data_IF_037741758952
#
_entry.id   IF_037741758952
#
_cell.length_a   1.000
_cell.length_b   1.000
_cell.length_c   1.000
_cell.angle_alpha   90.00
_cell.angle_beta   90.00
_cell.angle_gamma   90.00
#
_symmetry.space_group_name_H-M   'P 1'
#
loop_
_entity.id
_entity.type
_entity.pdbx_description
1 polymer ?
#
# COMPACT_ATOMS: atom_id res chain seq x y z
N UNK A 1 8.42 -12.16 -10.86
CA UNK A 1 6.86 -11.78 -10.65
C UNK A 1 6.82 -10.52 -10.56
N UNK A 2 6.02 -9.86 -11.09
CA UNK A 2 6.08 -8.56 -10.42
C UNK A 2 4.98 -8.17 -9.92
N UNK A 3 5.52 -7.31 -8.71
CA UNK A 3 4.77 -7.29 -7.01
C UNK A 3 3.53 -6.48 -7.80
N UNK A 4 2.37 -6.74 -7.42
CA UNK A 4 0.74 -6.13 -7.41
C UNK A 4 0.50 -5.57 -6.26
N UNK A 5 -0.38 -5.15 -6.05
CA UNK A 5 -1.76 -4.88 -4.84
C UNK A 5 -2.39 -6.22 -4.77
N UNK A 6 -1.85 -7.01 -3.36
CA UNK A 6 -2.34 -8.15 -3.55
C UNK A 6 -3.78 -8.16 -2.65
N UNK A 7 -4.57 -9.57 -2.44
CA UNK A 7 -5.76 -9.17 -1.67
C UNK A 7 -5.39 -8.93 -0.12
N UNK A 8 -4.37 -9.36 0.12
CA UNK A 8 -3.88 -9.60 1.97
C UNK A 8 -3.31 -8.19 1.76
N UNK A 9 -2.51 -7.35 1.77
CA UNK A 9 -2.39 -5.99 1.67
C UNK A 9 -3.30 -4.79 1.36
N UNK A 10 -4.63 -5.43 0.37
CA UNK A 10 -5.55 -4.61 0.09
C UNK A 10 -6.44 -4.35 1.31
N UNK A 11 -6.98 -5.94 2.19
CA UNK A 11 -7.60 -6.29 2.95
C UNK A 11 -7.27 -5.45 4.33
N UNK A 12 -6.06 -5.71 4.49
CA UNK A 12 -5.76 -4.18 5.86
C UNK A 12 -5.29 -3.34 6.14
N UNK A 13 -5.63 -2.73 4.55
CA UNK A 13 -6.14 -1.13 4.55
C UNK A 13 -7.07 -1.38 4.21
N UNK A 14 -7.91 -1.89 4.16
CA UNK A 14 -9.45 -1.74 4.20
C UNK A 14 -10.07 -1.87 5.51
N UNK A 15 -9.22 -2.54 6.23
CA UNK A 15 -9.78 -3.43 7.90
C UNK A 15 -9.27 -1.84 8.81
N UNK A 16 -8.24 -1.40 8.16
CA UNK A 16 -7.81 -0.23 8.93
C UNK A 16 -8.86 1.14 8.88
N UNK A 17 -9.12 1.36 7.90
CA UNK A 17 -10.11 2.44 7.88
C UNK A 17 -11.82 1.93 8.48
N UNK A 18 -12.33 0.91 7.75
CA UNK A 18 -13.21 0.50 8.67
C UNK A 18 -13.46 0.10 9.78
N UNK A 19 -12.62 -0.27 10.80
CA UNK A 19 -12.41 -0.55 12.06
C UNK A 19 -12.71 0.82 12.80
N UNK A 20 -12.47 1.87 12.37
CA UNK A 20 -12.60 3.29 12.74
C UNK A 20 -14.03 3.73 12.53
N UNK A 21 -14.89 2.85 11.80
CA UNK A 21 -16.59 3.13 11.87
C UNK A 21 -16.10 4.40 10.28
N UNK A 22 -15.11 4.38 9.80
CA UNK A 22 -15.12 5.13 8.79
C UNK A 22 -15.75 4.39 7.23
N UNK A 23 -16.51 5.08 6.47
CA UNK A 23 -16.91 4.68 5.37
C UNK A 23 -15.10 5.07 4.68
N UNK A 24 -15.39 4.01 3.40
CA UNK A 24 -14.09 3.89 2.65
C UNK A 24 -14.05 4.95 1.38
N UNK A 25 -13.08 5.77 1.27
CA UNK A 25 -13.18 6.99 0.45
C UNK A 25 -12.11 7.22 -0.37
N UNK A 26 -12.11 7.97 -1.74
CA UNK A 26 -11.17 7.63 -2.10
C UNK A 26 -9.73 8.70 -1.69
N UNK A 27 -10.25 9.53 -0.55
CA UNK A 27 -9.01 10.28 -0.09
C UNK A 27 -8.49 9.59 0.77
N UNK A 28 -9.05 8.71 1.68
CA UNK A 28 -8.56 7.63 2.85
C UNK A 28 -8.12 6.55 2.02
N UNK A 29 -8.40 6.03 1.24
CA UNK A 29 -7.94 4.92 0.28
C UNK A 29 -6.63 5.35 -0.11
N UNK A 30 -6.53 6.57 -0.95
CA UNK A 30 -5.32 7.03 -1.66
C UNK A 30 -4.18 7.39 -0.77
N UNK A 31 -4.44 7.97 0.41
CA UNK A 31 -3.51 7.97 1.91
C UNK A 31 -2.59 6.91 2.15
N UNK A 32 -3.52 5.83 2.03
CA UNK A 32 -3.04 4.73 2.64
C UNK A 32 -1.97 4.01 2.09
N UNK A 33 -2.38 3.83 0.77
CA UNK A 33 -1.65 3.54 -0.90
C UNK A 33 -0.65 4.09 -1.20
N UNK A 34 -0.08 5.06 -0.90
CA UNK A 34 0.86 6.17 -1.28
C UNK A 34 1.91 5.68 -1.89
N UNK A 35 2.56 4.47 -1.84
CA UNK A 35 3.57 3.47 -2.94
C UNK A 35 3.25 3.00 -3.16
N UNK A 36 2.08 2.88 -3.93
CA UNK A 36 1.67 2.43 -5.45
C UNK A 36 1.15 3.55 -6.63
N UNK A 37 1.67 3.03 -7.29
CA UNK A 37 1.33 3.90 -8.98
C UNK A 37 -0.26 3.42 -9.43
N UNK A 38 -1.39 4.01 -8.40
CA UNK A 38 -2.53 3.61 -8.88
C UNK A 38 -3.01 5.30 -9.47
N UNK A 39 -3.77 5.14 -10.81
CA UNK A 39 -4.41 6.75 -11.11
C UNK A 39 -5.21 6.58 -10.92
N UNK A 40 -6.29 8.15 -10.07
CA UNK A 40 -7.49 8.22 -9.49
C UNK A 40 -8.24 7.41 -10.11
N UNK A 41 -8.58 7.10 -11.31
CA UNK A 41 -9.88 6.15 -12.02
C UNK A 41 -9.93 4.83 -11.27
N UNK A 42 -8.91 4.47 -11.12
CA UNK A 42 -8.36 2.68 -10.92
C UNK A 42 -8.69 3.01 -9.80
N UNK A 43 -8.21 3.76 -8.62
CA UNK A 43 -8.26 4.47 -7.34
C UNK A 43 -9.86 4.05 -7.14
N UNK A 44 -10.80 4.75 -7.58
CA UNK A 44 -11.85 5.24 -8.03
C UNK A 44 -12.85 3.55 -7.94
N UNK A 45 -12.39 3.13 -8.78
CA UNK A 45 -13.07 1.39 -8.96
C UNK A 45 -13.03 0.78 -7.95
N UNK A 46 -11.77 0.60 -7.42
CA UNK A 46 -10.99 -0.01 -5.99
C UNK A 46 -11.91 0.36 -5.05
N UNK A 47 -12.25 1.72 -4.93
CA UNK A 47 -13.14 1.87 -3.85
C UNK A 47 -14.54 1.79 -3.65
N UNK A 48 -15.30 2.04 -5.11
CA UNK A 48 -16.49 1.62 -5.60
C UNK A 48 -16.51 0.07 -4.99
N UNK A 49 -16.07 -0.60 -5.68
CA UNK A 49 -16.07 -2.34 -5.73
C UNK A 49 -16.52 -2.71 -4.04
N UNK A 50 -15.42 -2.10 -3.34
CA UNK A 50 -15.31 -2.58 -2.10
C UNK A 50 -16.50 -2.04 -1.57
N UNK A 51 -16.61 -1.10 -1.89
CA UNK A 51 -18.23 -0.27 -1.25
C UNK A 51 -19.24 -1.01 -1.43
N UNK A 52 -19.50 -1.86 -2.71
CA UNK A 52 -20.21 -2.88 -2.93
C UNK A 52 -20.84 -4.26 -1.91
N UNK A 53 -19.40 -4.32 -1.65
CA UNK A 53 -19.36 -5.68 -0.49
C UNK A 53 -20.25 -5.38 1.08
N UNK A 54 -21.23 -6.10 1.03
CA UNK A 54 -22.52 -6.00 1.99
C UNK A 54 -21.42 -6.44 3.73
N UNK A 55 -21.98 -5.87 4.40
CA UNK A 55 -21.35 -5.88 5.90
C UNK A 55 -20.03 -6.01 6.03
N UNK A 56 -18.98 -5.00 5.09
CA UNK A 56 -17.10 -5.31 5.08
C UNK A 56 -17.16 -4.92 6.29
N UNK A 57 -17.54 -4.25 7.22
CA UNK A 57 -17.27 -3.38 8.67
C UNK A 57 -17.52 -4.79 9.66
N UNK A 58 -18.18 -5.63 9.35
CA UNK A 58 -18.26 -7.26 10.67
C UNK A 58 -17.08 -8.12 9.99
N UNK A 59 -16.41 -7.62 8.86
CA UNK A 59 -15.02 -8.62 8.74
C UNK A 59 -14.10 -8.00 9.02
N UNK A 60 -13.24 -9.95 9.63
CA UNK A 60 -11.70 -9.19 9.76
C UNK A 60 -11.27 -9.14 8.39
N UNK A 61 -9.70 -8.91 8.49
CA UNK A 61 -8.85 -8.35 7.88
C UNK A 61 -9.07 -9.69 7.11
N UNK A 62 -8.46 -11.38 6.99
CA UNK A 62 -8.97 -12.72 6.52
C UNK A 62 -10.35 -12.93 5.85
N UNK A 63 -11.39 -12.03 6.50
CA UNK A 63 -12.91 -12.08 5.46
C UNK A 63 -12.90 -11.40 4.59
N UNK A 64 -12.38 -10.13 4.72
CA UNK A 64 -12.28 -9.04 3.65
C UNK A 64 -11.42 -9.30 2.25
N UNK A 65 -10.01 -10.26 2.61
CA UNK A 65 -8.99 -10.44 1.62
C UNK A 65 -10.01 -11.77 0.82
N UNK A 66 -10.59 -13.07 1.92
CA UNK A 66 -11.51 -13.64 0.65
C UNK A 66 -12.92 -12.91 0.05
N UNK A 67 -13.52 -12.36 0.64
CA UNK A 67 -13.93 -11.13 -0.55
C UNK A 67 -13.54 -10.83 -1.58
N UNK A 68 -12.57 -10.07 -1.48
CA UNK A 68 -11.78 -9.49 -3.00
C UNK A 68 -11.49 -10.49 -3.43
N UNK A 69 -10.69 -11.84 -3.38
CA UNK A 69 -10.19 -12.41 -3.97
C UNK A 69 -11.86 -13.75 -4.83
N UNK A 70 -12.63 -13.32 -4.46
CA UNK A 70 -13.76 -14.22 -4.72
C UNK A 70 -14.35 -12.92 -5.92
N UNK A 71 -13.93 -11.36 -5.78
CA UNK A 71 -14.55 -10.71 -6.69
C UNK A 71 -13.49 -10.71 -7.93
N UNK A 72 -13.65 -10.95 -9.44
CA UNK A 72 -12.62 -10.87 -10.73
C UNK A 72 -12.52 -9.79 -10.64
N UNK A 73 -13.35 -8.61 -10.92
CA UNK A 73 -12.88 -7.41 -11.44
C UNK A 73 -12.34 -6.82 -10.44
N UNK A 74 -12.34 -6.67 -8.90
CA UNK A 74 -11.67 -6.36 -7.72
C UNK A 74 -10.07 -6.69 -8.26
N UNK A 75 -10.21 -8.39 -8.52
CA UNK A 75 -8.60 -8.63 -8.72
C UNK A 75 -8.40 -8.36 -9.65
N UNK A 76 -9.03 -8.35 -10.75
CA UNK A 76 -8.44 -7.34 -12.52
C UNK A 76 -7.92 -6.06 -12.17
N UNK A 77 -8.70 -5.39 -11.58
CA UNK A 77 -7.40 -3.59 -11.13
C UNK A 77 -6.23 -3.99 -10.07
N UNK A 78 -6.33 -4.52 -9.37
CA UNK A 78 -5.49 -4.95 -8.65
C UNK A 78 -4.03 -5.56 -9.09
N UNK A 79 -4.46 -6.44 -10.19
CA UNK A 79 -3.36 -6.57 -11.07
C UNK A 79 -2.86 -5.85 -12.15
N UNK A 80 -3.62 -4.56 -12.43
CA UNK A 80 -3.29 -3.51 -13.19
C UNK A 80 -2.54 -2.46 -12.33
N UNK A 81 -2.57 -2.43 -10.49
CA UNK A 81 -1.75 -1.41 -10.02
C UNK A 81 -0.21 -2.21 -9.49
N UNK A 82 0.73 -1.44 -10.15
CA UNK A 82 2.09 -1.87 -9.89
C UNK A 82 2.51 -0.78 -8.97
N UNK A 83 4.09 -1.29 -8.16
CA UNK A 83 4.48 -0.77 -6.91
C UNK A 83 5.55 0.52 -8.23
N UNK A 84 5.33 1.76 -7.45
CA UNK A 84 6.03 2.98 -7.22
C UNK A 84 7.71 2.70 -7.64
N UNK A 85 8.33 2.07 -8.42
CA UNK A 85 9.93 1.78 -8.67
C UNK A 85 10.91 3.13 -8.26
N UNK A 86 9.77 4.06 -8.26
CA UNK A 86 11.12 5.62 -8.02
C UNK A 86 11.09 5.55 -6.34
N UNK A 87 10.24 5.10 -5.64
CA UNK A 87 10.81 5.15 -4.50
C UNK A 87 11.72 4.27 -3.73
N UNK A 88 12.23 3.45 -4.77
CA UNK A 88 13.76 2.81 -3.92
C UNK A 88 15.31 3.10 -5.08
N UNK A 89 14.11 4.39 -5.76
CA UNK A 89 16.00 4.78 -6.86
C UNK A 89 16.16 6.44 -6.13
N UNK A 90 16.76 6.48 -5.26
CA UNK A 90 17.89 7.55 -4.64
C UNK A 90 18.72 7.74 -5.67
N UNK A 91 18.25 9.40 -6.51
CA UNK A 91 19.51 9.38 -7.42
C UNK A 91 20.37 10.75 -6.51
N UNK A 92 21.15 10.60 -5.78
CA UNK A 92 21.93 11.53 -5.54
C UNK A 92 22.94 12.21 -6.76
N UNK A 93 22.88 13.70 -6.96
CA UNK A 93 24.04 14.32 -7.48
C UNK A 93 24.80 15.09 -6.45
N UNK A 94 25.74 14.51 -6.06
CA UNK A 94 26.72 15.20 -5.47
C UNK A 94 27.82 15.55 -5.72
N UNK A 95 28.24 17.04 -5.47
CA UNK A 95 29.39 17.80 -5.52
C UNK A 95 30.77 18.03 -5.00
N UNK A 96 30.46 16.99 -3.72
CA UNK A 96 31.38 16.91 -2.35
C UNK A 96 31.48 15.62 -1.90
N UNK A 97 32.77 15.12 -0.69
CA UNK A 97 33.08 14.36 -0.41
C UNK A 97 31.74 13.79 0.76
N UNK A 98 30.83 13.12 0.97
CA UNK A 98 30.33 12.49 1.64
C UNK A 98 30.06 11.12 1.60
N UNK A 99 29.43 10.45 2.96
CA UNK A 99 29.07 9.04 3.34
C UNK A 99 27.43 9.04 2.97
N UNK A 100 26.90 8.13 1.98
CA UNK A 100 25.74 7.69 1.75
C UNK A 100 25.24 6.56 2.71
N UNK A 101 24.12 6.84 3.62
CA UNK A 101 23.73 5.38 4.61
C UNK A 101 22.18 5.44 4.30
N UNK A 102 22.31 4.03 3.90
CA UNK A 102 20.56 3.83 3.82
C UNK A 102 20.36 2.57 4.76
N UNK A 103 19.19 3.32 5.58
CA UNK A 103 19.07 1.97 6.99
C UNK A 103 19.31 2.79 8.13
N UNK A 104 19.31 2.03 9.46
CA UNK A 104 19.80 2.17 10.47
C UNK A 104 21.49 2.11 10.49
N UNK A 105 22.59 2.87 10.62
CA UNK A 105 23.78 3.08 11.07
C UNK A 105 23.67 2.34 12.57
N UNK A 106 24.07 1.13 12.71
CA UNK A 106 24.99 1.06 14.41
C UNK A 106 26.54 1.38 14.30
N UNK A 107 26.84 2.86 15.01
CA UNK A 107 27.84 3.25 14.89
C UNK A 107 28.27 2.67 16.50
N UNK A 108 29.23 2.16 16.77
CA UNK A 108 29.83 1.38 17.39
C UNK A 108 31.07 2.26 17.56
N UNK A 109 31.75 3.26 18.12
CA UNK A 109 32.88 3.78 19.31
C UNK A 109 33.29 3.04 19.90
N UNK A 110 34.83 2.71 19.52
CA UNK A 110 35.91 2.55 20.14
C UNK A 110 36.61 3.67 20.92
N UNK A 111 36.74 3.65 21.92
CA UNK A 111 36.98 4.37 22.78
C UNK A 111 38.43 3.88 22.70
N UNK A 112 39.51 4.78 22.36
CA UNK A 112 40.71 4.39 22.41
C UNK A 112 41.10 5.27 23.38
N UNK A 113 41.77 4.35 24.89
CA UNK A 113 42.43 5.07 25.32
C UNK A 113 44.07 4.12 25.30
#
# INVERSE_FOLDING_TARGET
MEAFLTATILSGVVYDIVKTSAKLTLDNFKTKVKGWLIDDTTAQKVVDEINQIDNIDELNETGIARRIEQNQDLMSLLKAIKIDQSLTQITQIHSGSGDNVAGDKHVTYKSDK
#
